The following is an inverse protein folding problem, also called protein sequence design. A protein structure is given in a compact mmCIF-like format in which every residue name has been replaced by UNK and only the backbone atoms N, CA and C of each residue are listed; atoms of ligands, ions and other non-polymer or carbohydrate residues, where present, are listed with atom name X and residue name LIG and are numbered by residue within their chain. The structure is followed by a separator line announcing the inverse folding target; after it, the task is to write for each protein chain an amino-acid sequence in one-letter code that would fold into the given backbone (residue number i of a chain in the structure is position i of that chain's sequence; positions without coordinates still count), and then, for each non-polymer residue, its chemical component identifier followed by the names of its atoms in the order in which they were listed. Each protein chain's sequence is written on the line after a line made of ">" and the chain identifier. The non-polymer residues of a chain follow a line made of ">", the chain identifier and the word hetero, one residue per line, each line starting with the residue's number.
data_IF_617000488892
#
_entry.id   IF_617000488892
#
_cell.length_a   1.000
_cell.length_b   1.000
_cell.length_c   1.000
_cell.angle_alpha   90.00
_cell.angle_beta   90.00
_cell.angle_gamma   90.00
#
_symmetry.space_group_name_H-M   'P 1'
#
loop_
_entity.id
_entity.type
_entity.pdbx_description
1 polymer ?
#
# COMPACT_ATOMS: atom_id res chain seq x y z
N UNK A 1 8.87 -32.07 -4.32
CA UNK A 1 9.83 -31.81 -5.14
C UNK A 1 10.69 -30.52 -4.97
N UNK A 2 11.60 -29.84 -4.83
CA UNK A 2 12.25 -28.48 -4.29
C UNK A 2 12.81 -27.89 -5.29
N UNK A 3 11.37 -26.71 -6.00
CA UNK A 3 11.35 -26.32 -7.19
C UNK A 3 11.30 -24.88 -6.54
N UNK A 4 11.99 -24.60 -5.22
CA UNK A 4 11.27 -23.30 -4.90
C UNK A 4 11.96 -23.17 -3.17
N UNK A 5 12.72 -22.30 -3.26
CA UNK A 5 12.64 -22.04 -1.77
C UNK A 5 11.68 -21.00 -1.04
N UNK A 6 11.52 -21.16 0.67
CA UNK A 6 10.16 -20.67 1.30
C UNK A 6 10.36 -18.80 0.66
N UNK A 7 11.60 -18.73 0.76
CA UNK A 7 11.69 -17.50 0.24
C UNK A 7 11.18 -16.99 -0.82
N UNK A 8 11.30 -17.41 -1.91
CA UNK A 8 11.02 -17.03 -2.89
C UNK A 8 9.32 -17.32 -3.70
N UNK A 9 8.35 -17.36 -2.23
CA UNK A 9 6.95 -17.65 -2.69
C UNK A 9 6.67 -16.55 -1.83
N UNK A 10 6.42 -15.67 -2.68
CA UNK A 10 5.06 -14.65 -2.37
C UNK A 10 3.42 -15.11 -2.11
N UNK A 11 2.77 -15.01 -1.27
CA UNK A 11 1.56 -15.15 -0.68
C UNK A 11 0.90 -14.18 0.04
N UNK A 12 -0.34 -13.76 -0.58
CA UNK A 12 -0.70 -12.83 -0.08
C UNK A 12 -2.46 -13.28 0.04
N UNK A 13 -3.08 -12.39 0.82
CA UNK A 13 -4.28 -12.57 1.25
C UNK A 13 -4.77 -10.74 1.73
N UNK A 14 -5.92 -10.40 1.91
CA UNK A 14 -6.73 -9.22 2.57
C UNK A 14 -6.76 -9.39 3.90
N UNK A 15 -7.17 -10.33 4.73
CA UNK A 15 -7.51 -9.84 6.29
C UNK A 15 -5.99 -10.58 6.74
N UNK A 16 -5.84 -10.09 8.63
CA UNK A 16 -4.49 -11.20 9.73
C UNK A 16 -4.95 -12.37 9.56
N UNK A 17 -6.59 -11.97 9.70
CA UNK A 17 -6.87 -13.43 9.99
C UNK A 17 -6.76 -14.77 9.16
N UNK A 18 -7.11 -14.69 7.69
CA UNK A 18 -6.61 -15.52 6.56
C UNK A 18 -5.12 -15.26 6.46
N UNK A 19 -3.88 -14.59 6.66
CA UNK A 19 -2.31 -14.76 6.73
C UNK A 19 -2.36 -15.74 7.72
N UNK A 20 -2.97 -14.94 9.15
CA UNK A 20 -2.42 -16.58 10.23
C UNK A 20 -2.63 -17.45 10.03
N UNK A 21 -4.02 -17.48 9.23
CA UNK A 21 -4.52 -19.34 9.00
C UNK A 21 -3.79 -20.12 8.29
N UNK A 22 -3.42 -19.22 6.97
CA UNK A 22 -2.55 -19.76 5.92
C UNK A 22 -1.09 -19.83 6.59
N UNK A 23 -0.45 -19.22 7.30
CA UNK A 23 0.61 -19.21 8.01
C UNK A 23 1.20 -20.25 9.36
N UNK A 24 0.27 -20.89 9.66
CA UNK A 24 -0.35 -22.14 10.62
C UNK A 24 -0.35 -22.90 9.86
N UNK A 25 -1.19 -23.43 8.59
CA UNK A 25 -1.01 -24.58 7.70
C UNK A 25 0.33 -24.75 7.27
N UNK A 26 0.91 -23.09 6.56
CA UNK A 26 2.02 -23.49 6.25
C UNK A 26 3.35 -24.27 7.10
N UNK A 27 3.15 -23.84 8.06
CA UNK A 27 4.22 -23.94 9.37
C UNK A 27 3.57 -25.50 9.47
N UNK A 28 2.50 -26.18 9.77
CA UNK A 28 2.40 -27.35 9.74
C UNK A 28 3.31 -28.35 8.64
N UNK A 29 3.29 -28.21 7.32
CA UNK A 29 4.15 -28.76 6.37
C UNK A 29 6.20 -28.73 6.17
N UNK A 30 5.96 -27.19 6.58
CA UNK A 30 7.64 -26.89 6.56
C UNK A 30 8.46 -27.23 8.08
N UNK A 31 7.73 -28.21 8.85
CA UNK A 31 8.16 -28.48 10.14
C UNK A 31 9.08 -27.47 10.86
N UNK A 32 8.28 -26.58 10.45
CA UNK A 32 8.62 -25.63 11.55
C UNK A 32 9.67 -24.34 11.43
N UNK A 33 10.16 -24.14 10.15
CA UNK A 33 11.05 -23.37 9.92
C UNK A 33 10.43 -21.96 9.31
N UNK A 34 10.43 -21.45 10.44
CA UNK A 34 9.95 -19.81 10.66
C UNK A 34 10.68 -19.18 9.13
N UNK A 35 11.40 -18.96 8.92
CA UNK A 35 12.37 -18.42 7.74
C UNK A 35 11.19 -18.58 6.00
N UNK A 36 10.12 -20.06 6.20
CA UNK A 36 9.30 -20.24 5.38
C UNK A 36 8.14 -19.18 4.62
N UNK A 37 7.61 -18.61 5.84
CA UNK A 37 6.90 -17.87 5.90
C UNK A 37 6.81 -16.45 5.69
N UNK A 38 8.31 -15.62 5.72
CA UNK A 38 9.03 -14.86 5.53
C UNK A 38 7.86 -13.69 4.56
N UNK A 39 7.48 -14.16 3.40
CA UNK A 39 6.71 -13.31 2.55
C UNK A 39 4.78 -13.75 2.02
N UNK A 40 4.72 -14.38 3.62
CA UNK A 40 3.24 -14.57 3.60
C UNK A 40 2.76 -12.99 4.91
N UNK A 41 1.70 -12.97 4.01
CA UNK A 41 1.06 -11.73 4.55
C UNK A 41 -0.42 -11.07 4.03
N UNK A 42 -1.02 -9.94 4.78
CA UNK A 42 -1.38 -8.88 4.05
C UNK A 42 -0.79 -8.09 3.17
N UNK A 43 -1.32 -7.66 1.99
CA UNK A 43 -0.73 -6.48 0.78
C UNK A 43 -0.27 -5.59 1.83
N UNK A 44 -1.13 -5.15 2.52
CA UNK A 44 -0.11 -4.28 3.74
C UNK A 44 0.81 -4.42 4.42
N UNK A 45 0.83 -5.70 4.88
CA UNK A 45 2.21 -5.88 5.18
C UNK A 45 2.89 -6.07 4.87
N UNK A 46 2.66 -6.94 3.45
CA UNK A 46 3.98 -7.18 2.71
C UNK A 46 4.03 -5.88 1.93
N UNK A 47 3.52 -4.64 1.53
CA UNK A 47 3.98 -3.35 1.75
C UNK A 47 5.17 -2.78 2.35
N UNK A 48 4.98 -2.94 3.64
CA UNK A 48 5.44 -2.21 5.03
C UNK A 48 6.64 -2.99 4.72
N UNK A 49 7.13 -4.37 4.44
CA UNK A 49 8.28 -5.13 4.33
C UNK A 49 9.05 -3.89 3.44
N UNK A 50 8.55 -4.44 2.01
CA UNK A 50 9.07 -3.14 1.21
C UNK A 50 9.40 -2.34 1.63
N UNK A 51 8.74 -1.02 1.89
CA UNK A 51 9.05 -0.06 2.22
C UNK A 51 9.74 0.55 3.20
N UNK A 52 10.34 -1.16 4.20
CA UNK A 52 11.21 0.04 5.01
C UNK A 52 12.47 -0.91 4.64
N UNK A 53 12.44 -1.40 3.63
CA UNK A 53 13.81 -1.61 2.79
C UNK A 53 14.00 -0.52 2.18
N UNK A 54 13.21 -0.40 1.47
CA UNK A 54 13.61 1.01 0.74
C UNK A 54 13.53 2.15 0.58
N UNK A 55 12.76 2.75 2.10
CA UNK A 55 12.05 3.71 2.20
C UNK A 55 13.65 5.33 1.74
N UNK A 56 14.97 4.99 1.74
CA UNK A 56 15.03 6.12 1.34
C UNK A 56 15.38 6.17 -0.32
N UNK A 57 14.71 5.34 -0.94
CA UNK A 57 14.19 5.66 -2.14
C UNK A 57 13.74 6.19 -2.77
N UNK A 58 12.38 6.34 -1.42
CA UNK A 58 11.49 7.44 -1.33
C UNK A 58 11.68 8.68 -0.87
N UNK A 59 12.72 8.97 -0.41
CA UNK A 59 12.44 10.24 0.58
C UNK A 59 12.38 9.98 1.75
N UNK A 60 12.31 8.78 2.11
CA UNK A 60 11.76 8.59 3.67
C UNK A 60 12.67 7.59 4.55
N UNK A 61 12.53 7.75 5.52
CA UNK A 61 13.31 6.92 6.57
C UNK A 61 12.63 5.65 6.86
N UNK A 62 13.50 4.94 7.22
CA UNK A 62 13.09 3.22 7.58
C UNK A 62 12.16 3.24 8.68
N UNK A 63 12.15 4.19 10.04
CA UNK A 63 11.61 3.94 10.50
C UNK A 63 10.70 4.78 10.72
N UNK A 64 9.60 5.00 9.43
CA UNK A 64 8.51 6.20 9.86
C UNK A 64 7.12 5.48 10.30
N UNK A 65 6.26 5.91 10.94
CA UNK A 65 5.53 5.89 11.48
C UNK A 65 3.84 5.68 10.62
N UNK A 66 3.00 4.53 10.74
CA UNK A 66 1.63 4.57 10.55
C UNK A 66 0.70 5.36 10.76
N UNK A 67 0.19 6.05 10.06
CA UNK A 67 -0.97 6.88 11.06
C UNK A 67 -2.87 5.59 10.93
N UNK A 68 -2.88 5.58 12.09
CA UNK A 68 -4.15 5.12 12.51
C UNK A 68 -5.28 6.64 11.31
N UNK A 69 -6.47 5.72 11.68
CA UNK A 69 -7.87 6.28 11.21
C UNK A 69 -8.25 7.67 11.91
N UNK A 70 -7.66 7.43 13.74
CA UNK A 70 -7.87 8.73 14.40
C UNK A 70 -6.56 9.97 14.31
N UNK A 71 -5.41 9.47 13.94
CA UNK A 71 -4.50 10.51 13.66
C UNK A 71 -4.63 10.73 12.07
N UNK A 72 -4.98 10.49 11.81
CA UNK A 72 -5.87 10.60 9.90
C UNK A 72 -6.65 11.84 10.00
N UNK A 73 -7.69 11.21 10.82
CA UNK A 73 -8.93 12.42 11.29
C UNK A 73 -8.26 13.70 12.23
N UNK A 74 -7.02 13.88 12.90
CA UNK A 74 -6.65 14.66 13.69
C UNK A 74 -6.13 16.07 12.66
N UNK A 75 -5.21 15.03 12.16
CA UNK A 75 -4.43 15.91 11.31
C UNK A 75 -5.28 16.36 10.05
N UNK A 76 -6.29 15.93 9.18
CA UNK A 76 -7.08 16.65 8.36
C UNK A 76 -7.66 17.69 8.73
N UNK A 77 -8.42 17.80 10.15
CA UNK A 77 -9.25 18.76 10.93
C UNK A 77 -8.56 20.08 11.25
N UNK A 78 -6.95 19.92 11.97
CA UNK A 78 -6.39 20.87 11.42
C UNK A 78 -5.74 21.50 10.48
N UNK A 79 -5.96 20.65 9.55
CA UNK A 79 -5.12 21.25 7.74
C UNK A 79 -6.60 21.95 7.39
N UNK A 80 -8.25 21.33 7.63
CA UNK A 80 -9.28 22.37 7.37
C UNK A 80 -8.93 23.40 8.21
N UNK A 81 -9.06 23.38 9.76
CA UNK A 81 -8.83 24.53 10.14
C UNK A 81 -8.24 26.31 9.74
N UNK A 82 -6.87 25.78 9.52
CA UNK A 82 -5.82 26.48 9.29
C UNK A 82 -6.22 26.54 7.55
N UNK A 83 -6.95 25.77 7.06
CA UNK A 83 -7.41 26.41 5.08
C UNK A 83 -8.48 27.40 5.40
N UNK A 84 -9.29 27.53 6.52
CA UNK A 84 -10.34 28.40 6.72
C UNK A 84 -11.49 27.44 6.11
N UNK A 85 -11.56 26.56 5.97
CA UNK A 85 -12.96 25.88 5.60
C UNK A 85 -13.76 25.49 6.51
N UNK A 86 -14.94 25.54 5.86
CA UNK A 86 -16.39 25.28 6.53
C UNK A 86 -16.35 23.51 7.00
N UNK A 87 -16.34 23.33 8.49
CA UNK A 87 -15.91 22.17 9.20
C UNK A 87 -17.67 21.36 8.71
N UNK A 88 -18.99 22.06 8.57
CA UNK A 88 -19.74 21.37 8.00
C UNK A 88 -19.98 20.65 6.80
N UNK A 89 -19.02 21.24 5.87
CA UNK A 89 -18.79 20.93 4.45
C UNK A 89 -17.94 20.21 4.06
N UNK A 90 -16.70 20.31 4.83
CA UNK A 90 -15.51 19.86 4.76
C UNK A 90 -15.22 18.76 5.95
N UNK A 91 -15.92 18.19 6.45
CA UNK A 91 -15.89 16.83 7.25
C UNK A 91 -14.32 16.08 7.42
N UNK A 92 -14.25 15.75 7.65
CA UNK A 92 -12.73 14.66 8.20
C UNK A 92 -12.93 13.36 7.38
N UNK A 93 -14.12 12.63 7.48
CA UNK A 93 -14.98 11.92 6.94
C UNK A 93 -15.06 11.63 5.17
N UNK A 94 -15.42 12.94 4.95
CA UNK A 94 -15.61 13.00 3.41
C UNK A 94 -14.42 13.24 3.10
N UNK A 95 -13.40 13.92 3.47
CA UNK A 95 -12.30 14.10 3.21
C UNK A 95 -10.98 12.76 2.97
N UNK A 96 -11.47 12.29 3.98
CA UNK A 96 -10.66 10.68 4.11
C UNK A 96 -11.07 10.01 2.63
N UNK A 97 -13.00 9.92 2.67
CA UNK A 97 -13.10 9.13 1.70
C UNK A 97 -12.94 9.23 0.44
N UNK A 98 -12.55 10.67 -0.40
CA UNK A 98 -11.92 10.83 -0.90
C UNK A 98 -10.48 10.66 -1.09
N UNK A 99 -9.75 10.79 -0.48
CA UNK A 99 -8.52 10.83 -0.55
C UNK A 99 -8.26 8.81 -1.21
N UNK A 100 -8.87 7.99 -0.30
CA UNK A 100 -9.06 6.81 -0.03
C UNK A 100 -9.44 6.10 -1.70
N UNK A 101 -10.32 7.21 -2.04
CA UNK A 101 -10.62 6.66 -3.55
C UNK A 101 -9.68 7.36 -4.72
N UNK A 102 -8.85 7.98 -4.17
CA UNK A 102 -7.77 8.57 -5.19
C UNK A 102 -6.46 7.79 -5.07
N UNK A 103 -6.20 7.01 -4.09
CA UNK A 103 -5.27 6.28 -3.67
C UNK A 103 -5.62 4.98 -3.95
N UNK A 104 -6.71 5.27 -3.87
CA UNK A 104 -7.12 3.03 -4.47
C UNK A 104 -7.18 3.36 -6.00
N UNK A 105 -7.13 4.10 -6.76
CA UNK A 105 -6.94 4.73 -7.89
C UNK A 105 -5.33 4.70 -8.38
N UNK A 106 -4.28 4.77 -7.37
CA UNK A 106 -2.85 4.62 -7.94
C UNK A 106 -2.88 6.21 -7.88
N UNK A 107 -3.29 7.56 -7.52
CA UNK A 107 -3.71 9.01 -7.41
C UNK A 107 -2.73 9.63 -6.55
N UNK A 108 -1.53 9.96 -7.06
CA UNK A 108 -1.13 11.15 -5.65
C UNK A 108 -1.88 12.52 -6.08
N UNK A 109 -1.50 13.51 -5.42
CA UNK A 109 -2.64 14.54 -5.54
C UNK A 109 -2.35 15.60 -6.82
N UNK A 110 -0.73 15.39 -7.53
CA UNK A 110 -0.24 15.81 -8.74
C UNK A 110 -1.11 14.67 -9.92
N UNK A 111 -1.16 13.75 -10.10
CA UNK A 111 -1.99 13.06 -10.98
C UNK A 111 -3.30 12.72 -10.92
N UNK A 112 -4.49 14.10 -10.44
CA UNK A 112 -5.25 14.29 -10.26
C UNK A 112 -5.51 15.51 -11.26
N UNK A 113 -6.56 15.49 -12.61
CA UNK A 113 -6.94 16.30 -13.20
C UNK A 113 -8.62 16.55 -13.33
N UNK A 114 -8.91 17.60 -12.72
CA UNK A 114 -10.43 18.66 -12.32
C UNK A 114 -10.77 19.11 -12.95
N UNK A 115 -10.78 18.66 -14.43
CA UNK A 115 -11.33 19.79 -15.63
C UNK A 115 -12.69 20.53 -15.37
N UNK A 116 -13.56 19.33 -14.81
CA UNK A 116 -14.82 20.31 -14.79
C UNK A 116 -15.72 19.99 -13.72
N UNK A 117 -14.68 20.09 -12.44
CA UNK A 117 -15.27 19.44 -11.14
C UNK A 117 -15.99 20.88 -10.16
N UNK A 118 -16.91 20.23 -9.24
CA UNK A 118 -17.30 21.60 -8.02
C UNK A 118 -15.91 22.03 -7.68
N UNK A 119 -16.56 23.42 -7.06
CA UNK A 119 -14.86 24.05 -5.97
C UNK A 119 -14.79 23.23 -4.64
N UNK A 120 -16.02 22.07 -4.68
CA UNK A 120 -15.62 21.24 -3.27
C UNK A 120 -14.27 20.25 -3.53
N UNK A 121 -14.83 19.52 -4.94
CA UNK A 121 -13.49 18.44 -4.74
C UNK A 121 -12.68 19.65 -5.53
N UNK A 122 -12.24 20.70 -5.98
CA UNK A 122 -10.67 21.37 -5.49
C UNK A 122 -9.86 21.76 -4.65
N UNK A 123 -10.94 22.35 -3.53
CA UNK A 123 -11.05 21.86 -2.13
C UNK A 123 -10.34 20.81 -1.25
N UNK A 124 -11.32 19.59 -1.68
CA UNK A 124 -10.59 18.71 -1.23
C UNK A 124 -9.01 18.38 -1.39
N UNK A 125 -9.57 18.52 -3.11
CA UNK A 125 -7.83 18.14 -3.74
C UNK A 125 -6.71 19.13 -2.84
N UNK A 126 -6.98 20.38 -2.73
CA UNK A 126 -5.67 21.16 -1.72
C UNK A 126 -5.80 20.62 -0.31
N UNK A 127 -6.65 20.06 0.44
CA UNK A 127 -6.82 19.45 1.35
C UNK A 127 -5.50 18.07 1.22
N UNK A 128 -5.58 17.37 0.43
CA UNK A 128 -4.87 16.27 0.37
C UNK A 128 -3.62 16.51 -0.18
N UNK A 129 -3.55 17.40 -0.89
CA UNK A 129 -2.30 17.88 -1.25
C UNK A 129 -1.42 18.20 -0.13
N UNK A 130 -1.83 19.27 0.72
CA UNK A 130 -1.47 19.43 2.31
C UNK A 130 -1.02 18.64 2.85
N UNK A 131 -1.83 17.83 3.50
CA UNK A 131 -2.02 16.24 3.94
C UNK A 131 -0.79 15.02 3.29
N UNK A 132 -0.61 14.99 2.30
CA UNK A 132 0.42 14.25 2.09
C UNK A 132 1.75 15.09 1.70
N UNK A 133 1.99 16.42 2.10
CA UNK A 133 3.09 17.04 2.62
C UNK A 133 3.03 16.96 3.92
N UNK A 134 2.54 17.21 4.10
CA UNK A 134 2.39 16.74 6.14
C UNK A 134 2.60 15.47 6.26
N UNK A 135 2.04 14.42 5.87
CA UNK A 135 2.74 12.91 6.28
C UNK A 135 3.92 12.52 6.09
N UNK A 136 4.52 13.10 5.05
CA UNK A 136 6.19 13.06 4.48
C UNK A 136 6.51 13.91 5.48
N UNK A 137 6.57 15.08 5.85
CA UNK A 137 7.11 15.94 6.74
C UNK A 137 7.38 15.38 8.25
N UNK A 138 6.44 14.53 8.72
CA UNK A 138 6.10 13.49 9.84
C UNK A 138 6.66 12.15 9.37
N UNK A 139 7.55 11.79 8.55
CA UNK A 139 8.06 10.51 8.32
C UNK A 139 6.86 9.37 8.39
N UNK A 140 5.80 9.68 7.81
CA UNK A 140 4.71 8.78 8.31
C UNK A 140 3.56 8.87 6.82
N UNK A 141 3.17 7.14 6.98
CA UNK A 141 2.11 6.77 5.94
C UNK A 141 0.64 6.41 6.52
N UNK A 142 -0.39 7.11 5.72
CA UNK A 142 -1.56 6.09 6.28
C UNK A 142 -1.35 4.82 5.51
N UNK A 143 -2.45 4.53 5.68
CA UNK A 143 -3.14 2.55 5.20
C UNK A 143 -3.07 2.34 3.59
N UNK A 144 -3.71 3.40 2.94
CA UNK A 144 -3.60 3.66 1.56
C UNK A 144 -2.21 3.76 0.97
N UNK A 145 -1.51 4.59 1.83
CA UNK A 145 0.18 5.19 1.32
C UNK A 145 0.62 3.49 1.33
N UNK A 146 0.70 2.78 2.12
CA UNK A 146 1.60 1.82 2.03
C UNK A 146 1.42 0.88 0.87
N UNK A 147 0.24 0.67 0.16
CA UNK A 147 0.30 0.23 -1.46
C UNK A 147 0.60 0.74 -2.30
N UNK A 148 0.05 2.58 -2.38
CA UNK A 148 0.58 3.21 -2.93
C UNK A 148 2.22 3.89 -3.24
N UNK A 149 2.23 4.24 -2.21
CA UNK A 149 4.11 4.05 -2.18
C UNK A 149 4.87 3.04 -2.62
N UNK A 150 4.13 2.01 -2.32
CA UNK A 150 5.06 0.71 -2.75
C UNK A 150 5.00 0.25 -4.35
N UNK A 151 3.74 0.40 -4.75
CA UNK A 151 3.63 0.35 -6.27
C UNK A 151 4.45 1.71 -7.16
N UNK A 152 4.69 3.01 -6.12
CA UNK A 152 4.97 4.13 -6.76
C UNK A 152 6.89 3.95 -6.90
N UNK A 153 6.92 3.39 -5.51
CA UNK A 153 8.78 2.43 -5.84
C UNK A 153 9.14 1.58 -6.72
N UNK A 154 8.12 0.18 -7.38
CA UNK A 154 8.41 0.06 -8.27
C UNK A 154 8.47 0.35 -9.47
N UNK A 155 7.44 0.90 -9.82
CA UNK A 155 7.30 2.10 -11.11
C UNK A 155 8.71 2.74 -11.65
N UNK A 156 9.16 3.68 -10.18
CA UNK A 156 10.51 4.87 -10.18
C UNK A 156 11.07 4.03 -10.19
N UNK A 157 11.56 2.39 -9.70
CA UNK A 157 13.07 1.86 -9.24
C UNK A 157 12.63 0.58 -9.99
N UNK A 158 12.75 0.84 -11.35
CA UNK A 158 12.84 -1.21 -12.17
C UNK A 158 14.26 -1.42 -11.73
N UNK A 159 15.06 -1.38 -11.04
CA UNK A 159 16.04 -2.22 -10.19
C UNK A 159 15.87 -2.97 -9.04
N UNK A 160 14.86 -1.72 -8.33
CA UNK A 160 14.37 -2.58 -7.00
C UNK A 160 13.69 -3.62 -7.44
N UNK A 161 12.86 -2.94 -8.67
CA UNK A 161 11.76 -4.16 -9.15
C UNK A 161 12.17 -5.55 -9.10
N UNK A 162 13.28 -5.47 -10.08
CA UNK A 162 13.72 -6.61 -10.64
C UNK A 162 14.40 -7.63 -9.52
N UNK A 163 14.79 -6.94 -8.52
CA UNK A 163 15.51 -7.68 -7.22
C UNK A 163 14.35 -8.79 -7.21
N UNK A 164 13.07 -8.21 -7.01
CA UNK A 164 11.82 -8.92 -6.25
C UNK A 164 11.12 -10.02 -7.69
N UNK A 165 10.97 -9.34 -8.48
CA UNK A 165 11.01 -10.53 -9.79
C UNK A 165 11.57 -11.38 -10.09
N UNK A 166 13.03 -11.42 -9.83
CA UNK A 166 13.94 -12.14 -9.90
C UNK A 166 14.19 -13.46 -8.53
N UNK A 167 13.89 -12.84 -7.71
CA UNK A 167 13.92 -13.76 -6.39
C UNK A 167 12.39 -14.33 -6.66
N UNK A 168 10.98 -14.13 -6.57
CA UNK A 168 9.40 -14.56 -6.34
C UNK A 168 9.44 -15.43 -7.81
N UNK A 169 9.48 -16.89 -7.27
CA UNK A 169 9.44 -17.91 -8.54
C UNK A 169 8.02 -18.02 -8.45
N UNK A 170 7.11 -17.59 -7.47
CA UNK A 170 5.82 -17.96 -7.26
C UNK A 170 5.03 -17.02 -6.35
N UNK A 171 4.15 -16.72 -6.62
CA UNK A 171 3.03 -15.31 -6.13
C UNK A 171 1.93 -16.46 -6.48
N UNK A 172 1.42 -16.81 -4.74
CA UNK A 172 0.17 -17.12 -4.39
C UNK A 172 -1.01 -15.76 -3.88
N UNK A 173 -2.08 -15.82 -4.27
CA UNK A 173 -3.12 -14.77 -4.34
C UNK A 173 -4.43 -15.41 -3.68
N UNK A 174 -4.98 -15.22 -2.69
CA UNK A 174 -6.43 -15.46 -1.52
C UNK A 174 -7.06 -14.52 -2.11
N UNK A 175 -8.33 -14.52 -2.37
CA UNK A 175 -9.57 -13.94 -2.71
C UNK A 175 -9.14 -12.90 -3.86
N UNK A 176 -9.04 -13.04 -4.91
CA UNK A 176 -8.03 -12.56 -5.69
C UNK A 176 -9.52 -11.51 -6.28
N UNK A 177 -10.71 -11.97 -6.26
CA UNK A 177 -12.18 -11.08 -6.52
C UNK A 177 -12.27 -9.90 -5.72
N UNK A 178 -11.80 -9.83 -4.87
CA UNK A 178 -12.22 -8.37 -3.94
C UNK A 178 -10.72 -7.78 -3.69
N UNK A 179 -9.72 -7.82 -4.97
CA UNK A 179 -8.75 -7.34 -5.07
C UNK A 179 -9.62 -5.75 -6.17
N UNK A 180 -8.71 -4.26 -5.26
CA UNK A 180 -9.20 -3.46 -5.95
C UNK A 180 -7.69 -2.67 -6.82
N UNK A 181 -7.93 -1.65 -7.68
CA UNK A 181 -7.20 -1.58 -8.75
C UNK A 181 -5.78 -1.43 -8.35
N UNK A 182 -5.63 -0.47 -7.28
CA UNK A 182 -4.16 -0.26 -6.68
C UNK A 182 -3.41 -1.62 -6.27
N UNK A 183 -4.12 -2.81 -5.90
CA UNK A 183 -3.46 -3.57 -4.98
C UNK A 183 -3.00 -4.73 -6.38
N UNK A 184 -3.94 -4.99 -7.49
CA UNK A 184 -4.18 -5.61 -9.14
C UNK A 184 -2.83 -4.94 -9.59
N UNK A 185 -2.51 -3.34 -9.87
CA UNK A 185 -1.26 -2.97 -10.31
C UNK A 185 -0.18 -3.48 -9.17
N UNK A 186 -0.28 -3.45 -8.40
CA UNK A 186 1.01 -3.80 -7.12
C UNK A 186 1.47 -5.24 -7.47
N UNK A 187 0.02 -6.15 -7.71
CA UNK A 187 0.57 -8.12 -8.06
C UNK A 187 1.40 -7.87 -9.33
N UNK A 188 0.50 -7.31 -10.86
CA UNK A 188 1.44 -7.15 -12.05
C UNK A 188 2.83 -6.07 -11.64
N UNK A 189 3.15 -5.30 -11.06
CA UNK A 189 4.54 -4.78 -11.18
C UNK A 189 5.69 -6.29 -10.84
N UNK A 190 5.06 -6.94 -9.56
CA UNK A 190 6.00 -7.94 -8.72
C UNK A 190 5.74 -9.58 -10.08
N UNK A 191 5.21 -9.91 -10.87
CA UNK A 191 5.10 -10.80 -11.89
C UNK A 191 6.27 -10.86 -12.60
N UNK A 192 7.03 -11.84 -13.07
CA UNK A 192 7.91 -12.01 -13.69
C UNK A 192 7.49 -12.35 -15.26
N UNK A 193 8.51 -12.42 -16.17
CA UNK A 193 8.65 -13.21 -17.26
C UNK A 193 7.71 -14.69 -17.16
N UNK A 194 8.45 -15.29 -16.38
CA UNK A 194 7.69 -16.55 -16.31
C UNK A 194 5.85 -16.98 -15.45
N UNK A 195 5.39 -15.63 -15.64
CA UNK A 195 4.18 -16.04 -15.08
C UNK A 195 3.48 -16.58 -13.88
N UNK A 196 4.00 -16.95 -12.85
CA UNK A 196 3.79 -18.19 -12.04
C UNK A 196 2.75 -17.36 -10.91
N UNK A 197 1.62 -17.09 -11.46
CA UNK A 197 1.30 -16.62 -10.31
C UNK A 197 -0.45 -17.17 -10.15
N UNK A 198 -0.88 -17.46 -9.35
CA UNK A 198 -1.96 -18.45 -9.04
C UNK A 198 -2.81 -17.16 -8.27
N UNK A 199 -4.26 -17.30 -8.68
CA UNK A 199 -4.96 -16.73 -7.87
C UNK A 199 -6.23 -17.25 -7.64
N UNK A 200 -7.04 -17.37 -6.02
CA UNK A 200 -7.73 -17.88 -5.92
C UNK A 200 -9.22 -17.01 -5.58
#
# INVERSE_FOLDING_TARGET
>A
QKKAWPNQILCVTFTNKAAKEMQNRVMQFVKGNSNAVSWLGTFHSISVKFLRRHAEALDYKSNFTILDTDDQKKLIRNIVKAENLDAKKFSPQLIMYHIDQWKNKGLLPKDIKLEKTGAILKSILKVYEIYQNKTKDLNAFDFGDLILFCVKLFEEHPDIRKIYQNNFKYILVDEFQDTNFIQNKWLNLLVNENQNICCV
#
